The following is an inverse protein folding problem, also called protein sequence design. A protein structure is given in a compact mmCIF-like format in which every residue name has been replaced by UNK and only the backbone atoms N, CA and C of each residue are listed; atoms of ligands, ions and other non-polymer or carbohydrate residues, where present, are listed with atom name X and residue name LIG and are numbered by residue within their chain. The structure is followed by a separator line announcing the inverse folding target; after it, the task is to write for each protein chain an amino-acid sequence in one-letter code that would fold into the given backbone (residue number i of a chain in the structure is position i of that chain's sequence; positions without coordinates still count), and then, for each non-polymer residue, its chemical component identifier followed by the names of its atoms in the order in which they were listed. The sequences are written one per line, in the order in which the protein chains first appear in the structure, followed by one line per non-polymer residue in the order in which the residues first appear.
data_IF_958054315068
#
_entry.id   IF_958054315068
#
_cell.length_a   1.000
_cell.length_b   1.000
_cell.length_c   1.000
_cell.angle_alpha   90.00
_cell.angle_beta   90.00
_cell.angle_gamma   90.00
#
_symmetry.space_group_name_H-M   'P 1'
#
loop_
_entity.id
_entity.type
_entity.pdbx_description
1 polymer ?
#
# COMPACT_ATOMS: atom_id res chain seq x y z
N UNK A 1 -0.62 6.73 -21.25
CA UNK A 1 0.86 7.51 -20.34
C UNK A 1 0.22 8.51 -19.06
N UNK A 2 -0.56 8.88 -18.91
CA UNK A 2 -1.12 10.13 -17.77
C UNK A 2 -1.52 9.15 -16.78
N UNK A 3 -2.36 7.49 -17.14
CA UNK A 3 -2.74 7.03 -16.07
C UNK A 3 -1.58 6.34 -15.10
N UNK A 4 -0.29 5.91 -16.36
CA UNK A 4 0.66 5.68 -15.51
C UNK A 4 1.41 6.20 -14.98
N UNK A 5 1.67 7.54 -15.54
CA UNK A 5 2.56 8.24 -14.52
C UNK A 5 1.80 8.98 -13.12
N UNK A 6 0.29 8.65 -13.27
CA UNK A 6 -0.54 8.82 -12.27
C UNK A 6 -0.51 7.90 -11.15
N UNK A 7 -0.36 6.57 -11.78
CA UNK A 7 -0.24 5.44 -10.49
C UNK A 7 1.32 5.54 -10.36
N UNK A 8 2.61 5.38 -11.33
CA UNK A 8 3.63 6.04 -10.85
C UNK A 8 3.82 7.07 -9.70
N UNK A 9 2.93 8.36 -10.30
CA UNK A 9 3.16 9.06 -8.91
C UNK A 9 2.65 8.59 -7.18
N UNK A 10 1.76 7.95 -7.80
CA UNK A 10 0.54 7.73 -6.50
C UNK A 10 1.82 6.06 -5.70
N UNK A 11 1.91 5.84 -5.97
CA UNK A 11 2.87 4.61 -5.56
C UNK A 11 4.17 4.56 -5.18
N UNK A 12 4.83 5.76 -5.61
CA UNK A 12 6.20 6.32 -5.33
C UNK A 12 6.45 7.13 -4.31
N UNK A 13 5.09 7.97 -4.13
CA UNK A 13 4.77 8.83 -3.51
C UNK A 13 3.86 8.64 -1.90
N UNK A 14 3.39 7.39 -1.97
CA UNK A 14 2.75 7.24 -0.90
C UNK A 14 2.67 7.54 0.58
N UNK A 15 3.46 7.39 1.07
CA UNK A 15 4.04 7.84 2.55
C UNK A 15 4.40 8.66 2.83
N UNK A 16 4.53 9.57 1.76
CA UNK A 16 5.07 11.17 1.93
C UNK A 16 4.07 11.98 1.18
N UNK A 17 2.53 11.49 1.10
CA UNK A 17 1.80 12.15 0.92
C UNK A 17 1.48 12.71 1.40
N UNK A 18 1.10 14.07 1.86
CA UNK A 18 -0.05 15.03 2.59
C UNK A 18 -1.59 14.77 2.07
N UNK A 19 -2.45 14.60 3.23
CA UNK A 19 -3.62 14.80 2.99
C UNK A 19 -4.36 14.78 1.98
N UNK A 20 -4.27 16.08 1.29
CA UNK A 20 -5.02 16.55 0.04
C UNK A 20 -4.16 16.37 -0.97
N UNK A 21 -2.81 15.77 -0.83
CA UNK A 21 -1.90 15.62 -2.11
C UNK A 21 -2.51 13.97 -2.59
N UNK A 22 -2.65 13.11 -1.50
CA UNK A 22 -2.96 11.52 -1.38
C UNK A 22 -4.53 11.86 -2.06
N UNK A 23 -5.62 12.81 -1.49
CA UNK A 23 -7.07 12.69 -1.92
C UNK A 23 -7.01 13.38 -3.38
N UNK A 24 -6.63 14.22 -3.62
CA UNK A 24 -6.17 14.34 -5.23
C UNK A 24 -5.78 12.86 -5.93
N UNK A 25 -4.79 12.29 -5.59
CA UNK A 25 -4.15 11.33 -6.62
C UNK A 25 -5.43 9.94 -6.56
N UNK A 26 -6.11 10.45 -5.59
CA UNK A 26 -6.59 8.71 -5.74
C UNK A 26 -8.25 9.21 -6.19
N UNK A 27 -8.82 10.76 -6.11
CA UNK A 27 -9.82 11.01 -7.01
C UNK A 27 -9.50 10.57 -8.32
N UNK A 28 -8.26 11.67 -8.88
CA UNK A 28 -7.99 11.81 -10.05
C UNK A 28 -7.73 9.71 -10.60
N UNK A 29 -7.20 9.59 -10.12
CA UNK A 29 -7.04 8.06 -10.27
C UNK A 29 -8.49 7.15 -10.60
N UNK A 30 -9.63 7.46 -9.51
CA UNK A 30 -11.18 7.21 -10.04
C UNK A 30 -11.76 7.80 -11.02
N UNK A 31 -11.40 8.74 -10.70
CA UNK A 31 -11.95 9.61 -12.55
C UNK A 31 -11.42 9.56 -13.94
N UNK A 32 -10.15 9.37 -13.55
CA UNK A 32 -9.80 8.95 -15.46
C UNK A 32 -10.36 7.24 -15.13
N UNK A 33 -10.44 6.27 -14.08
CA UNK A 33 -10.56 5.55 -14.53
C UNK A 33 -11.97 5.38 -15.13
N UNK A 34 -13.19 6.15 -14.13
CA UNK A 34 -14.44 6.12 -14.80
C UNK A 34 -14.38 6.67 -16.31
N UNK A 35 -14.17 7.76 -16.79
CA UNK A 35 -13.99 8.25 -18.18
C UNK A 35 -13.27 7.26 -18.78
N UNK A 36 -12.70 6.84 -18.56
CA UNK A 36 -12.20 5.37 -20.06
C UNK A 36 -13.07 4.37 -19.77
N UNK A 37 -13.56 4.09 -18.27
CA UNK A 37 -14.63 3.09 -18.14
C UNK A 37 -16.13 3.77 -19.13
N UNK A 38 -16.36 4.87 -19.53
CA UNK A 38 -17.49 5.54 -19.63
C UNK A 38 -17.29 5.61 -21.56
N UNK A 39 -16.12 5.76 -22.24
CA UNK A 39 -15.72 5.61 -23.60
C UNK A 39 -15.49 4.72 -24.27
N UNK A 40 -15.41 3.64 -23.39
CA UNK A 40 -15.16 1.79 -23.73
C UNK A 40 -16.58 1.12 -23.68
N UNK A 41 -16.98 0.41 -24.67
CA UNK A 41 -17.56 -0.70 -24.67
C UNK A 41 -17.58 -1.28 -23.11
N UNK A 42 -18.34 -2.12 -22.03
CA UNK A 42 -18.84 -2.56 -20.84
C UNK A 42 -17.93 -4.17 -21.33
N UNK A 43 -16.58 -4.12 -20.60
CA UNK A 43 -15.95 -5.43 -20.69
C UNK A 43 -16.36 -6.45 -19.38
N UNK A 44 -16.43 -7.85 -19.71
CA UNK A 44 -17.17 -8.79 -18.27
C UNK A 44 -16.30 -8.56 -17.08
N UNK A 45 -16.80 -8.37 -15.96
CA UNK A 45 -15.96 -8.58 -14.89
C UNK A 45 -15.15 -9.73 -14.35
N UNK A 46 -13.65 -9.45 -14.41
CA UNK A 46 -13.19 -11.07 -13.67
C UNK A 46 -14.00 -11.12 -12.09
N UNK A 47 -13.20 -12.32 -11.84
CA UNK A 47 -13.16 -13.16 -10.73
C UNK A 47 -13.57 -11.89 -9.36
N UNK A 48 -11.90 -11.81 -9.42
CA UNK A 48 -11.20 -10.62 -8.11
C UNK A 48 -12.48 -9.25 -8.31
N UNK A 49 -13.11 -8.80 -10.01
CA UNK A 49 -13.95 -7.11 -10.07
C UNK A 49 -14.94 -7.78 -9.28
N UNK A 50 -15.48 -8.86 -9.00
CA UNK A 50 -16.51 -9.41 -8.35
C UNK A 50 -17.24 -8.99 -7.08
N UNK A 51 -15.61 -10.21 -6.88
CA UNK A 51 -15.16 -9.91 -5.02
C UNK A 51 -15.59 -8.60 -4.59
N UNK A 52 -14.73 -7.78 -5.25
CA UNK A 52 -14.59 -6.38 -4.69
C UNK A 52 -16.05 -5.73 -4.96
N UNK A 53 -17.04 -6.15 -5.77
CA UNK A 53 -18.66 -5.31 -5.85
C UNK A 53 -19.36 -6.08 -4.49
N UNK A 54 -18.80 -7.49 -4.40
CA UNK A 54 -19.65 -8.10 -3.33
C UNK A 54 -19.39 -7.33 -1.96
N UNK A 55 -17.87 -7.47 -2.16
CA UNK A 55 -17.58 -6.23 -0.57
C UNK A 55 -17.91 -5.07 -0.70
N UNK A 56 -17.70 -4.22 -1.88
CA UNK A 56 -18.40 -2.73 -1.93
C UNK A 56 -20.24 -2.63 -1.40
N UNK A 57 -21.01 -3.90 -1.99
CA UNK A 57 -22.44 -4.21 -1.50
C UNK A 57 -22.32 -3.95 -0.32
N UNK A 58 -21.75 -5.24 0.76
CA UNK A 58 -21.64 -5.47 2.36
C UNK A 58 -21.22 -4.26 2.66
N UNK A 59 -20.31 -2.95 2.39
CA UNK A 59 -19.76 -1.92 2.75
C UNK A 59 -21.21 -1.00 3.04
N UNK A 60 -21.92 -0.64 2.00
CA UNK A 60 -23.04 0.18 1.67
C UNK A 60 -23.55 -0.39 2.98
N UNK A 61 -23.89 -1.38 2.87
CA UNK A 61 -25.30 -2.10 3.63
C UNK A 61 -24.74 -1.63 5.28
N UNK A 62 -23.59 -1.77 4.98
CA UNK A 62 -23.15 -1.67 6.77
C UNK A 62 -23.15 -0.03 7.22
N UNK A 63 -22.95 0.41 5.23
CA UNK A 63 -22.91 2.05 6.16
C UNK A 63 -23.82 2.67 7.01
N UNK A 64 -25.48 1.88 6.14
CA UNK A 64 -26.27 2.05 6.05
C UNK A 64 -27.01 2.16 7.47
N UNK A 65 -26.76 0.90 8.12
CA UNK A 65 -27.21 0.13 9.34
C UNK A 65 -26.05 0.87 10.44
N UNK A 66 -25.04 1.49 10.23
CA UNK A 66 -24.17 1.86 11.29
C UNK A 66 -24.34 2.90 12.35
N UNK A 67 -24.38 2.69 13.73
CA UNK A 67 -24.42 3.44 14.47
C UNK A 67 -23.55 4.97 14.83
N UNK A 68 -22.76 4.70 13.87
CA UNK A 68 -21.94 6.06 13.55
C UNK A 68 -21.70 6.26 12.26
N UNK A 69 -22.88 6.75 11.83
CA UNK A 69 -22.88 7.03 10.38
C UNK A 69 -22.06 8.36 8.94
N UNK A 70 -21.76 8.52 10.18
CA UNK A 70 -20.54 9.62 9.79
C UNK A 70 -19.28 9.14 9.49
N UNK A 71 -18.64 8.87 10.65
CA UNK A 71 -17.46 7.16 10.23
C UNK A 71 -17.54 6.38 9.63
N UNK A 72 -18.64 5.52 9.15
CA UNK A 72 -18.92 4.82 8.11
C UNK A 72 -18.69 5.49 6.71
N UNK A 73 -19.57 6.21 6.71
CA UNK A 73 -19.57 6.75 5.02
C UNK A 73 -18.17 7.29 4.97
N UNK A 74 -17.27 8.19 5.74
CA UNK A 74 -15.59 8.45 5.47
C UNK A 74 -15.40 6.81 5.47
N UNK A 75 -15.73 5.67 5.88
CA UNK A 75 -14.72 4.22 5.55
C UNK A 75 -15.50 3.96 4.56
N UNK A 76 -16.61 4.15 3.49
CA UNK A 76 -17.61 3.60 2.13
C UNK A 76 -16.27 4.95 1.34
N UNK A 77 -16.12 5.98 1.64
CA UNK A 77 -15.62 6.98 0.56
C UNK A 77 -14.18 6.44 0.11
N UNK A 78 -13.96 6.07 1.56
CA UNK A 78 -11.82 5.68 1.08
C UNK A 78 -11.91 4.51 0.19
N UNK A 79 -12.89 3.49 0.88
CA UNK A 79 -12.96 2.32 0.06
C UNK A 79 -13.49 2.41 -1.52
N UNK A 80 -14.09 3.81 -1.67
CA UNK A 80 -14.77 4.11 -3.51
C UNK A 80 -13.17 4.43 -4.43
N UNK A 81 -12.81 5.30 -3.48
CA UNK A 81 -11.69 5.81 -3.57
C UNK A 81 -10.52 4.82 -3.93
N UNK A 82 -10.13 3.50 -3.49
CA UNK A 82 -9.27 2.33 -3.37
C UNK A 82 -9.87 1.37 -5.09
N UNK A 83 -11.09 1.54 -4.62
CA UNK A 83 -11.56 0.88 -5.80
C UNK A 83 -11.07 1.58 -7.39
N UNK A 84 -11.72 2.86 -7.25
CA UNK A 84 -10.96 3.41 -8.52
C UNK A 84 -9.31 3.50 -9.09
N UNK A 85 -8.65 3.59 -7.76
CA UNK A 85 -7.12 3.05 -7.93
C UNK A 85 -6.97 1.81 -8.29
N UNK A 86 -8.14 0.78 -8.03
CA UNK A 86 -7.98 -0.56 -8.21
C UNK A 86 -8.21 -0.59 -9.93
N UNK A 87 -9.22 0.20 -10.18
CA UNK A 87 -9.72 -0.08 -11.30
C UNK A 87 -9.12 0.48 -12.48
N UNK A 88 -7.94 1.44 -12.38
CA UNK A 88 -7.05 2.13 -13.30
C UNK A 88 -6.15 1.10 -13.34
N UNK A 89 -5.48 1.04 -12.13
CA UNK A 89 -4.45 -0.13 -12.43
C UNK A 89 -4.81 -1.40 -12.53
N UNK A 90 -5.99 -1.91 -12.54
CA UNK A 90 -6.52 -2.95 -13.34
C UNK A 90 -6.41 -3.08 -15.38
N UNK A 91 -6.85 -2.17 -15.23
CA UNK A 91 -7.11 -1.61 -16.55
C UNK A 91 -6.00 -1.30 -17.50
N UNK A 92 -5.42 -0.60 -16.70
CA UNK A 92 -3.72 0.36 -17.23
C UNK A 92 -2.66 -1.02 -17.55
N UNK A 93 -2.59 -2.03 -16.53
CA UNK A 93 -1.84 -3.05 -16.53
C UNK A 93 -2.15 -3.93 -17.12
N UNK A 94 -3.35 -4.49 -17.60
CA UNK A 94 -3.98 -5.69 -18.63
C UNK A 94 -3.55 -5.04 -20.07
N UNK A 95 -3.92 -3.78 -20.25
CA UNK A 95 -4.01 -3.35 -21.75
C UNK A 95 -2.42 -2.96 -21.86
N UNK A 96 -1.79 -2.06 -21.24
CA UNK A 96 -0.03 -2.39 -21.51
C UNK A 96 0.63 -3.00 -20.32
N UNK A 97 1.42 -3.82 -21.01
CA UNK A 97 1.96 -4.73 -20.05
C UNK A 97 3.71 -3.79 -19.83
N UNK A 98 3.80 -2.33 -20.77
CA UNK A 98 5.19 -1.94 -20.21
C UNK A 98 4.86 -1.04 -18.49
N UNK A 99 3.75 -0.77 -18.14
CA UNK A 99 3.73 0.40 -17.15
C UNK A 99 3.69 -0.98 -15.80
N UNK A 100 4.16 -2.28 -16.18
CA UNK A 100 4.18 -3.02 -14.66
C UNK A 100 5.48 -2.81 -14.11
N UNK A 101 7.00 -2.83 -14.63
CA UNK A 101 7.80 -2.55 -14.13
C UNK A 101 7.81 -1.08 -13.57
N UNK A 102 7.69 -0.18 -14.35
CA UNK A 102 7.77 1.21 -13.73
C UNK A 102 6.85 1.98 -12.65
N UNK A 103 5.68 1.08 -12.23
CA UNK A 103 4.91 0.98 -11.16
C UNK A 103 5.28 0.69 -9.80
N UNK A 104 5.81 -0.80 -10.18
CA UNK A 104 6.63 -1.69 -9.22
C UNK A 104 7.78 -1.27 -8.61
N UNK A 105 8.38 -0.42 -9.62
CA UNK A 105 9.82 -0.08 -9.10
C UNK A 105 9.19 1.52 -8.68
N UNK A 106 8.17 2.17 -8.89
CA UNK A 106 7.89 3.43 -8.24
C UNK A 106 7.60 2.92 -6.55
N UNK A 107 6.80 1.75 -6.34
CA UNK A 107 6.36 1.53 -5.80
C UNK A 107 7.40 1.13 -4.22
N UNK A 108 8.70 0.11 -4.92
CA UNK A 108 9.81 -0.38 -4.11
C UNK A 108 10.48 1.13 -3.97
N UNK A 109 10.62 1.85 -5.07
CA UNK A 109 11.38 3.10 -4.59
C UNK A 109 10.79 3.85 -3.24
N UNK A 110 9.44 4.09 -3.01
CA UNK A 110 8.95 4.60 -1.73
C UNK A 110 8.60 4.07 -0.83
N UNK A 111 8.95 2.42 -0.79
CA UNK A 111 9.34 0.97 0.41
C UNK A 111 10.86 1.46 0.54
N UNK A 112 11.46 1.44 -0.26
CA UNK A 112 12.95 1.54 0.13
C UNK A 112 13.47 2.81 0.88
N UNK A 113 12.45 4.05 0.37
CA UNK A 113 12.85 5.03 1.25
C UNK A 113 12.30 5.14 2.33
N UNK A 114 10.94 4.80 2.61
CA UNK A 114 10.48 4.47 4.09
C UNK A 114 11.05 3.74 5.06
N UNK A 115 11.61 2.52 4.44
CA UNK A 115 12.53 1.00 5.21
C UNK A 115 14.01 2.39 5.86
N UNK A 116 14.38 2.99 5.02
CA UNK A 116 15.69 3.62 5.72
C UNK A 116 15.17 4.71 6.77
N UNK A 117 14.30 5.45 6.29
CA UNK A 117 13.93 6.93 7.24
C UNK A 117 13.29 5.78 8.33
N UNK A 118 12.89 4.73 8.80
CA UNK A 118 12.54 3.81 10.21
C UNK A 118 14.04 3.43 10.00
N UNK A 119 14.85 2.72 9.77
CA UNK A 119 15.82 2.56 10.34
C UNK A 119 17.09 3.39 10.83
N UNK A 120 16.78 4.81 10.38
CA UNK A 120 17.86 6.05 10.70
C UNK A 120 16.95 6.54 12.08
N UNK A 121 15.85 6.29 12.56
CA UNK A 121 15.26 6.60 13.98
C UNK A 121 16.25 5.40 15.19
N UNK A 122 16.80 4.32 14.46
CA UNK A 122 17.68 3.85 15.49
C UNK A 122 18.85 4.39 15.98
N UNK A 123 19.41 5.36 15.19
CA UNK A 123 20.69 6.20 15.03
C UNK A 123 20.32 7.63 16.06
N UNK A 124 18.75 7.86 16.23
CA UNK A 124 18.53 9.31 16.91
C UNK A 124 17.99 8.91 18.21
N UNK A 125 17.32 7.61 18.30
CA UNK A 125 16.55 7.33 19.34
C UNK A 125 15.32 7.52 18.66
N UNK A 126 14.57 6.36 18.75
CA UNK A 126 13.12 6.20 18.04
C UNK A 126 12.18 6.92 19.62
N UNK A 127 12.30 8.32 19.11
CA UNK A 127 11.09 8.97 20.73
C UNK A 127 9.67 8.22 20.04
N UNK A 128 9.43 7.70 21.43
CA UNK A 128 7.75 7.17 21.30
C UNK A 128 6.81 7.79 21.33
N UNK A 129 6.49 8.23 19.51
CA UNK A 129 5.56 9.07 19.41
C UNK A 129 3.92 8.38 20.31
N UNK A 130 3.61 6.99 20.36
CA UNK A 130 3.17 6.20 20.52
C UNK A 130 2.63 6.76 22.09
N UNK A 131 1.70 7.87 22.65
CA UNK A 131 1.14 7.75 23.75
C UNK A 131 0.24 6.72 24.28
N UNK A 132 0.14 5.50 23.01
CA UNK A 132 -1.29 4.88 23.26
C UNK A 132 -0.43 3.32 23.74
N UNK A 133 0.73 2.99 24.35
CA UNK A 133 1.19 2.06 24.80
C UNK A 133 0.81 1.99 26.59
N UNK A 134 -0.37 0.54 26.56
CA UNK A 134 -0.97 0.85 27.98
C UNK A 134 0.75 0.07 28.57
N UNK A 135 0.69 0.81 29.93
CA UNK A 135 1.73 0.59 31.00
C UNK A 135 2.27 -1.15 31.07
N UNK A 136 0.83 -1.74 30.91
CA UNK A 136 1.14 -3.08 31.44
C UNK A 136 1.32 -4.16 30.25
N UNK A 137 1.91 -3.58 29.02
CA UNK A 137 2.15 -3.41 27.91
C UNK A 137 3.65 -4.62 27.53
N UNK A 138 4.25 -5.74 27.47
CA UNK A 138 4.72 -6.79 27.72
C UNK A 138 6.17 -5.86 26.14
N UNK A 139 5.69 -4.86 25.90
CA UNK A 139 6.25 -4.05 24.63
C UNK A 139 6.63 -2.65 25.86
N UNK A 140 6.77 -2.35 26.91
CA UNK A 140 6.97 -1.04 27.50
C UNK A 140 8.41 -0.94 27.36
N UNK A 141 8.49 0.12 26.52
CA UNK A 141 9.96 0.75 26.54
C UNK A 141 10.90 0.19 24.93
N UNK A 142 10.14 -0.40 24.30
CA UNK A 142 10.30 -0.87 23.06
C UNK A 142 10.44 -0.02 21.95
N UNK A 143 11.69 0.64 21.36
CA UNK A 143 11.71 1.48 20.40
C UNK A 143 11.12 0.77 19.21
N UNK A 144 9.93 1.54 18.98
CA UNK A 144 9.06 0.36 17.53
C UNK A 144 9.41 1.79 16.51
N UNK A 145 9.85 1.27 15.21
CA UNK A 145 9.63 2.06 14.38
C UNK A 145 8.70 2.15 13.77
N UNK A 146 8.39 3.57 13.66
CA UNK A 146 7.31 4.41 12.56
C UNK A 146 7.61 4.99 11.56
N UNK A 147 8.80 5.06 10.73
CA UNK A 147 9.26 5.58 9.77
C UNK A 147 8.77 7.33 9.65
N UNK A 148 7.89 7.55 8.30
CA UNK A 148 7.02 8.97 8.28
C UNK A 148 6.17 9.00 8.30
N UNK A 149 5.07 7.77 8.48
CA UNK A 149 3.89 7.43 8.67
C UNK A 149 3.30 7.68 10.34
N UNK A 150 4.18 8.13 11.01
CA UNK A 150 3.97 8.17 12.24
C UNK A 150 2.95 7.24 13.45
N UNK A 151 3.18 5.93 12.84
CA UNK A 151 2.80 4.55 13.82
C UNK A 151 3.34 3.34 12.81
N UNK A 152 3.87 2.72 13.52
CA UNK A 152 4.34 0.96 13.65
C UNK A 152 4.02 -0.01 12.96
N UNK A 153 2.18 0.26 13.06
CA UNK A 153 0.82 -0.85 12.68
C UNK A 153 0.75 0.32 10.97
N UNK A 154 1.45 1.47 10.63
CA UNK A 154 0.86 1.63 9.44
C UNK A 154 2.01 1.16 8.27
N UNK A 155 3.06 1.50 9.19
CA UNK A 155 4.60 1.02 8.58
C UNK A 155 4.47 -0.02 8.09
N UNK A 156 4.18 -1.21 8.93
CA UNK A 156 4.40 -2.40 8.91
C UNK A 156 3.32 -3.26 7.50
N UNK A 157 2.13 -2.20 7.87
CA UNK A 157 0.96 -2.82 6.65
C UNK A 157 1.39 -2.32 5.48
N UNK A 158 1.85 -1.04 5.28
CA UNK A 158 2.19 -0.77 4.36
C UNK A 158 3.70 -1.81 3.80
N UNK A 159 4.81 -2.16 4.24
CA UNK A 159 5.40 -3.03 4.11
C UNK A 159 5.70 -4.52 4.10
N UNK A 160 4.46 -4.39 4.29
CA UNK A 160 3.86 -6.58 3.96
C UNK A 160 3.60 -6.38 2.19
N UNK A 161 3.04 -5.52 1.50
CA UNK A 161 3.38 -5.91 0.07
C UNK A 161 4.38 -5.38 -1.04
N UNK A 162 5.23 -4.69 0.26
CA UNK A 162 6.36 -4.48 -0.98
C UNK A 162 7.06 -5.35 -0.94
N UNK A 163 7.39 -6.49 0.78
CA UNK A 163 8.42 -7.46 0.16
C UNK A 163 8.93 -8.53 -0.70
N UNK A 164 7.05 -9.19 -0.48
CA UNK A 164 7.17 -10.25 -1.50
C UNK A 164 6.99 -9.39 -2.54
N UNK A 165 6.47 -8.56 -3.41
CA UNK A 165 6.83 -7.45 -4.29
C UNK A 165 8.05 -7.46 -4.64
N UNK A 166 8.98 -7.16 -4.28
CA UNK A 166 10.35 -6.83 -4.34
C UNK A 166 11.31 -8.39 -4.20
N UNK A 167 10.83 -9.53 -3.58
CA UNK A 167 11.36 -10.80 -4.15
C UNK A 167 10.98 -10.81 -5.78
N UNK A 168 9.53 -10.74 -6.17
CA UNK A 168 9.18 -11.24 -7.45
C UNK A 168 9.86 -10.39 -8.40
N UNK A 169 10.20 -9.27 -7.93
CA UNK A 169 10.99 -7.79 -8.91
C UNK A 169 12.30 -8.36 -8.72
N UNK A 170 13.27 -9.05 -8.08
CA UNK A 170 14.28 -9.06 -7.91
C UNK A 170 14.27 -10.54 -8.68
N UNK A 171 13.40 -11.69 -8.91
CA UNK A 171 13.50 -12.64 -9.58
C UNK A 171 13.35 -12.88 -11.05
N UNK A 172 12.25 -11.65 -11.20
CA UNK A 172 12.29 -11.12 -12.75
C UNK A 172 12.82 -10.09 -13.34
N UNK A 173 13.30 -9.67 -12.69
CA UNK A 173 14.53 -8.21 -13.60
C UNK A 173 15.38 -9.25 -13.93
N UNK A 174 15.94 -8.36 -15.51
CA UNK A 174 16.90 -8.83 -15.97
C UNK A 174 18.12 -8.53 -15.56
N UNK A 175 18.37 -7.15 -15.95
CA UNK A 175 19.36 -6.39 -14.95
C UNK A 175 20.13 -6.41 -13.59
N UNK A 176 20.70 -6.79 -13.87
CA UNK A 176 21.84 -6.68 -11.99
C UNK A 176 21.67 -5.79 -11.19
N UNK A 177 21.72 -4.16 -11.33
CA UNK A 177 21.37 -3.16 -10.85
C UNK A 177 20.05 -3.17 -10.68
N UNK A 178 18.96 -3.58 -10.94
CA UNK A 178 17.65 -3.33 -11.23
C UNK A 178 16.91 -5.09 -9.80
N UNK A 179 17.90 -6.06 -10.15
CA UNK A 179 17.82 -7.18 -9.09
C UNK A 179 18.01 -6.38 -7.41
N UNK A 180 19.50 -6.24 -7.74
CA UNK A 180 20.05 -5.32 -6.49
C UNK A 180 19.38 -4.44 -5.65
N UNK A 181 18.44 -3.58 -6.52
CA UNK A 181 17.36 -2.50 -5.77
C UNK A 181 16.53 -3.18 -5.65
N UNK A 182 16.12 -4.21 -6.02
CA UNK A 182 14.75 -4.50 -5.48
C UNK A 182 15.40 -5.70 -4.04
N UNK A 183 15.93 -6.38 -4.34
CA UNK A 183 16.50 -7.28 -3.38
C UNK A 183 17.21 -6.30 -2.05
N UNK A 184 18.30 -4.78 -2.00
CA UNK A 184 18.11 -4.30 -0.86
C UNK A 184 17.00 -3.65 -0.38
N UNK A 185 15.98 -3.02 -1.63
CA UNK A 185 14.81 -3.09 -0.72
C UNK A 185 14.23 -4.03 -0.01
N UNK A 186 13.81 -5.10 -0.41
CA UNK A 186 13.14 -6.69 0.72
C UNK A 186 13.77 -6.75 1.63
N UNK A 187 15.14 -6.58 1.90
CA UNK A 187 16.09 -6.95 2.97
C UNK A 187 15.60 -5.76 4.03
N UNK A 188 16.08 -4.45 3.37
CA UNK A 188 15.40 -3.57 4.57
C UNK A 188 14.20 -3.24 4.73
N UNK A 189 13.16 -3.44 3.75
CA UNK A 189 11.74 -3.29 4.08
C UNK A 189 11.65 -4.63 5.19
N UNK A 190 11.95 -6.25 4.89
CA UNK A 190 11.72 -6.95 5.97
C UNK A 190 12.61 -6.64 7.40
N UNK A 191 13.76 -5.96 7.49
CA UNK A 191 14.27 -5.07 8.77
C UNK A 191 13.61 -4.02 9.77
N UNK A 192 12.97 -3.71 8.69
CA UNK A 192 11.97 -2.33 9.07
C UNK A 192 10.90 -2.80 9.49
N UNK A 193 10.03 -3.88 8.95
CA UNK A 193 9.05 -4.36 9.36
C UNK A 193 9.16 -5.12 10.74
N UNK A 194 9.90 -6.00 10.85
CA UNK A 194 10.48 -6.83 11.96
C UNK A 194 10.42 -5.43 13.19
N UNK A 195 10.95 -4.67 12.78
CA UNK A 195 11.11 -3.51 14.03
C UNK A 195 9.97 -2.67 14.44
N UNK A 196 9.06 -2.94 13.67
CA UNK A 196 7.98 -2.16 14.01
C UNK A 196 7.46 -3.20 15.36
N UNK A 197 7.71 -4.34 15.24
CA UNK A 197 6.77 -4.80 16.25
C UNK A 197 5.55 -5.02 15.84
N UNK A 198 5.16 -4.88 14.71
CA UNK A 198 3.08 -5.10 14.69
C UNK A 198 3.18 -6.47 14.37
N UNK A 199 2.69 -7.19 15.26
CA UNK A 199 2.20 -8.61 14.90
C UNK A 199 1.13 -9.01 13.89
N UNK A 200 0.48 -8.22 13.55
CA UNK A 200 -0.75 -8.55 12.28
C UNK A 200 0.12 -8.51 11.07
N UNK A 201 1.67 -7.16 10.87
CA UNK A 201 2.14 -7.13 9.98
C UNK A 201 3.01 -8.44 10.05
N UNK A 202 3.61 -9.05 10.80
CA UNK A 202 4.36 -10.27 10.91
C UNK A 202 3.21 -11.57 10.17
N UNK A 203 2.36 -11.59 10.84
CA UNK A 203 1.39 -12.45 10.37
C UNK A 203 0.76 -12.43 8.73
N UNK A 204 0.39 -11.04 8.13
CA UNK A 204 0.95 -10.63 7.02
C UNK A 204 1.84 -11.14 6.16
N UNK A 205 2.82 -10.65 6.46
CA UNK A 205 3.98 -11.32 5.78
C UNK A 205 4.64 -12.86 5.69
N UNK A 206 4.04 -13.32 6.76
CA UNK A 206 4.17 -14.77 6.72
C UNK A 206 2.68 -15.77 5.80
N UNK A 207 1.33 -14.98 5.45
CA UNK A 207 0.61 -15.28 5.11
C UNK A 207 1.11 -15.25 3.60
N UNK A 208 1.90 -13.77 3.36
CA UNK A 208 2.09 -13.09 1.76
C UNK A 208 3.23 -14.62 1.16
N UNK A 209 4.41 -14.48 2.00
CA UNK A 209 5.63 -15.39 2.03
C UNK A 209 4.93 -16.93 1.48
N UNK A 210 4.03 -17.33 2.30
CA UNK A 210 3.22 -18.55 1.62
C UNK A 210 2.43 -18.94 0.71
N UNK A 211 1.99 -17.58 -0.20
CA UNK A 211 1.63 -17.57 -1.50
C UNK A 211 2.70 -18.02 -2.37
N UNK A 212 4.32 -18.02 -2.35
CA UNK A 212 5.47 -18.32 -3.15
C UNK A 212 5.09 -18.99 -2.78
N UNK A 213 5.33 -20.60 -1.71
CA UNK A 213 5.64 -22.05 -2.02
C UNK A 213 4.09 -22.45 -2.63
#
# INVERSE_FOLDING_TARGET
MLAGLLLLSLFTALPFLSRPGMVLLLLGSGLLWLSWSLLEPAAPLGSMGRLLLVFLAVAVVATGFSPVPREALRGLLKLILYLGVWGLAARLLTRNRNWWNPVLAGLLLGGLAEAVLALRQLQGGAIALATWSDEASILLGAERLYGSLGNPNLLGGYLVPVIPLAIGAALHWRSWPSRLFAAVTGGLAVLALTLTYSRGAWLGLGSALACFV
#
